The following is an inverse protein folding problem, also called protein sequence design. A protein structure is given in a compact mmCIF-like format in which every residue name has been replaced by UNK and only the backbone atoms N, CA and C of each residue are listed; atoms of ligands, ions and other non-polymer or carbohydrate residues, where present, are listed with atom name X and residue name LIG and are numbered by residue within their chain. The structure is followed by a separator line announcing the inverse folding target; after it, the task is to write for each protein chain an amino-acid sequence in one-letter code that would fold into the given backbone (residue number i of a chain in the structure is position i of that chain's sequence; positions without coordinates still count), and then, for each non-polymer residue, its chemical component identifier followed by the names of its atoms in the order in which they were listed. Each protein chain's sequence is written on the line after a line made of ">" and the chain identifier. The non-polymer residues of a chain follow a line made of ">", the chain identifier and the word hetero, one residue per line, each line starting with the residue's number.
data_IF_044916833942
#
_entry.id   IF_044916833942
#
_cell.length_a   1.000
_cell.length_b   1.000
_cell.length_c   1.000
_cell.angle_alpha   90.00
_cell.angle_beta   90.00
_cell.angle_gamma   90.00
#
_symmetry.space_group_name_H-M   'P 1'
#
loop_
_entity.id
_entity.type
_entity.pdbx_description
1 polymer ?
#
# COMPACT_ATOMS: atom_id res chain seq x y z
N UNK A 1 -38.92 76.90 -7.49
CA UNK A 1 -37.48 76.64 -8.23
C UNK A 1 -36.71 77.38 -7.93
N UNK A 2 -35.39 77.02 -8.32
CA UNK A 2 -33.25 77.70 -7.82
C UNK A 2 -33.55 77.89 -6.03
N UNK A 3 -32.90 77.19 -5.72
CA UNK A 3 -31.77 76.81 -5.72
C UNK A 3 -30.74 77.48 -5.06
N UNK A 4 -29.94 75.90 -4.13
CA UNK A 4 -28.76 76.46 -3.47
C UNK A 4 -27.92 75.29 -3.23
N UNK A 5 -26.49 75.07 -3.86
CA UNK A 5 -24.99 75.22 -2.84
C UNK A 5 -25.44 74.58 -1.66
N UNK A 6 -23.76 73.79 -1.68
CA UNK A 6 -22.66 73.39 -0.89
C UNK A 6 -22.42 73.56 0.40
N UNK A 7 -22.16 72.40 0.88
CA UNK A 7 -21.10 72.37 2.12
C UNK A 7 -20.47 71.56 2.32
N UNK A 8 -18.95 71.68 2.28
CA UNK A 8 -17.96 70.23 2.61
C UNK A 8 -17.16 70.41 3.71
N UNK A 9 -17.04 68.98 4.72
CA UNK A 9 -16.17 68.99 5.48
C UNK A 9 -15.51 67.60 5.39
N UNK A 10 -14.50 68.09 5.78
CA UNK A 10 -12.92 66.29 5.64
C UNK A 10 -13.33 65.72 7.00
N UNK A 11 -13.06 64.60 6.48
CA UNK A 11 -12.85 63.73 7.83
C UNK A 11 -12.14 62.41 7.54
N UNK A 12 -10.73 62.91 8.24
CA UNK A 12 -9.86 61.45 8.28
C UNK A 12 -10.40 60.32 8.77
N UNK A 13 -10.18 59.23 8.21
CA UNK A 13 -10.57 57.83 8.69
C UNK A 13 -9.87 56.64 8.77
N UNK A 14 -8.53 56.14 9.39
CA UNK A 14 -7.50 54.96 9.51
C UNK A 14 -8.29 53.43 9.58
N UNK A 15 -8.98 52.79 8.61
CA UNK A 15 -9.71 51.90 8.23
C UNK A 15 -8.25 50.47 8.95
N UNK A 16 -7.68 50.12 9.58
CA UNK A 16 -7.42 48.61 9.78
C UNK A 16 -7.70 47.13 9.22
N UNK A 17 -7.47 47.03 7.77
CA UNK A 17 -8.29 45.93 7.44
C UNK A 17 -8.05 44.45 8.18
N UNK A 18 -8.85 43.94 8.78
CA UNK A 18 -8.73 42.29 9.16
C UNK A 18 -8.44 41.72 8.39
N UNK A 19 -7.54 41.51 7.27
CA UNK A 19 -7.14 40.21 6.56
C UNK A 19 -6.98 38.77 7.52
N UNK A 20 -8.15 38.21 8.14
CA UNK A 20 -7.84 37.26 8.55
C UNK A 20 -8.61 36.07 7.73
N UNK A 21 -7.20 35.74 6.87
CA UNK A 21 -7.55 34.43 6.04
C UNK A 21 -7.56 33.68 6.28
N UNK A 22 -9.03 33.21 6.87
CA UNK A 22 -9.01 31.74 7.72
C UNK A 22 -8.93 30.69 6.68
N UNK A 23 -7.43 30.60 6.35
CA UNK A 23 -6.90 29.15 5.69
C UNK A 23 -7.91 27.70 6.02
N UNK A 24 -8.98 27.75 5.69
CA UNK A 24 -9.96 26.62 5.49
C UNK A 24 -9.07 25.44 5.08
N UNK A 25 -7.93 24.78 5.91
CA UNK A 25 -7.69 23.85 5.86
C UNK A 25 -8.17 22.77 5.25
N UNK A 26 -8.45 22.69 3.50
CA UNK A 26 -8.74 21.81 2.84
C UNK A 26 -8.33 20.74 3.87
N UNK A 27 -9.46 20.26 4.32
CA UNK A 27 -9.31 18.69 4.89
C UNK A 27 -9.69 17.86 3.48
N UNK A 28 -8.46 17.14 3.08
CA UNK A 28 -8.19 16.68 2.01
C UNK A 28 -9.11 14.99 2.46
N UNK A 29 -10.19 14.62 1.86
CA UNK A 29 -10.85 13.44 1.85
C UNK A 29 -9.88 12.19 1.90
N UNK A 30 -9.64 12.04 3.41
CA UNK A 30 -8.42 10.68 3.18
C UNK A 30 -9.37 9.75 2.50
N UNK A 31 -10.08 9.60 1.76
CA UNK A 31 -10.60 8.36 0.70
C UNK A 31 -10.56 8.32 -0.69
N UNK A 32 -9.97 6.99 -1.24
CA UNK A 32 -10.44 6.36 -2.33
C UNK A 32 -11.04 7.02 -3.16
N UNK A 33 -10.51 7.71 -3.96
CA UNK A 33 -11.50 8.45 -5.43
C UNK A 33 -11.84 7.32 -6.32
N UNK A 34 -11.38 6.58 -6.78
CA UNK A 34 -11.61 5.51 -7.57
C UNK A 34 -10.86 4.02 -7.62
N UNK A 35 -11.15 3.16 -8.07
CA UNK A 35 -10.38 1.51 -8.27
C UNK A 35 -10.55 1.46 -9.76
N UNK A 36 -9.16 0.87 -10.26
CA UNK A 36 -8.73 0.94 -11.25
C UNK A 36 -7.78 -0.72 -11.22
N UNK A 37 -7.81 -0.84 -12.80
CA UNK A 37 -7.23 -2.10 -12.99
C UNK A 37 -6.63 -1.86 -14.38
N UNK A 38 -4.58 -2.49 -14.77
CA UNK A 38 -4.69 -1.89 -15.92
C UNK A 38 -5.19 -2.98 -16.71
N UNK A 39 -5.15 -3.10 -17.86
CA UNK A 39 -5.18 -4.44 -18.83
C UNK A 39 -4.40 -5.06 -19.52
N UNK A 40 -4.00 -6.79 -19.12
CA UNK A 40 -2.68 -6.87 -19.36
C UNK A 40 -2.38 -7.27 -20.96
N UNK A 41 -3.33 -6.74 -21.63
CA UNK A 41 -3.37 -7.13 -23.24
C UNK A 41 -2.77 -5.63 -23.97
N UNK A 42 -3.58 -4.12 -23.52
CA UNK A 42 -3.41 -2.85 -24.38
C UNK A 42 -2.67 -2.19 -23.40
N UNK A 43 -2.32 -2.54 -21.73
CA UNK A 43 -1.80 -1.43 -21.04
C UNK A 43 -2.88 -0.25 -20.90
N UNK A 44 -3.60 -0.15 -20.94
CA UNK A 44 -4.57 0.75 -20.40
C UNK A 44 -5.52 0.56 -19.53
N UNK A 45 -5.89 1.50 -18.55
CA UNK A 45 -6.35 1.66 -16.83
C UNK A 45 -8.04 1.75 -17.73
N UNK A 46 -8.91 0.26 -17.00
CA UNK A 46 -10.29 0.65 -16.12
C UNK A 46 -10.55 1.12 -15.07
N UNK A 47 -11.80 1.85 -15.49
CA UNK A 47 -12.90 1.91 -13.82
C UNK A 47 -13.47 0.33 -13.57
N UNK A 48 -12.73 0.63 -11.93
CA UNK A 48 -13.98 -0.89 -11.63
C UNK A 48 -14.75 0.05 -10.65
N UNK A 49 -16.01 -0.72 -11.26
CA UNK A 49 -17.11 -0.14 -10.33
C UNK A 49 -17.41 -0.26 -8.88
N UNK A 50 -16.92 -0.87 -8.08
CA UNK A 50 -16.92 -1.39 -7.00
C UNK A 50 -15.55 -1.82 -6.19
N UNK A 51 -15.75 -1.24 -4.71
CA UNK A 51 -14.72 -1.74 -4.43
C UNK A 51 -14.63 -3.66 -4.07
N UNK A 52 -15.70 -4.32 -3.91
CA UNK A 52 -15.55 -5.36 -3.89
C UNK A 52 -15.00 -6.45 -4.97
N UNK A 53 -15.44 -5.33 -6.05
CA UNK A 53 -14.90 -6.26 -8.00
C UNK A 53 -13.41 -5.94 -7.54
N UNK A 54 -13.32 -4.97 -6.79
CA UNK A 54 -11.08 -4.99 -7.36
C UNK A 54 -10.77 -5.41 -5.95
N UNK A 55 -11.31 -5.70 -4.90
CA UNK A 55 -10.89 -7.23 -4.38
C UNK A 55 -10.80 -8.28 -4.59
N UNK A 56 -11.96 -8.86 -5.61
CA UNK A 56 -11.74 -10.07 -6.70
C UNK A 56 -10.89 -10.06 -7.57
N UNK A 57 -10.67 -8.53 -7.93
CA UNK A 57 -9.09 -9.30 -9.09
C UNK A 57 -8.15 -9.01 -8.75
N UNK A 58 -8.05 -8.37 -7.62
CA UNK A 58 -6.42 -8.09 -7.26
C UNK A 58 -5.76 -9.48 -6.15
N UNK A 59 -7.02 -10.20 -5.97
CA UNK A 59 -6.83 -11.31 -5.14
C UNK A 59 -6.22 -12.81 -6.53
N UNK A 60 -6.97 -12.58 -7.39
CA UNK A 60 -6.57 -13.60 -8.79
C UNK A 60 -5.92 -12.92 -9.76
N UNK A 61 -5.34 -11.52 -9.70
CA UNK A 61 -4.48 -11.23 -10.91
C UNK A 61 -3.72 -11.52 -11.32
N UNK A 62 -2.18 -12.30 -10.13
CA UNK A 62 -1.69 -12.88 -10.83
C UNK A 62 -1.55 -14.17 -11.52
N UNK A 63 -2.77 -15.20 -11.64
CA UNK A 63 -3.42 -16.43 -11.77
C UNK A 63 -4.25 -15.67 -13.23
N UNK A 64 -5.12 -14.88 -13.49
CA UNK A 64 -6.50 -14.20 -13.91
C UNK A 64 -5.62 -13.07 -14.36
N UNK A 65 -4.63 -12.96 -15.47
CA UNK A 65 -4.36 -11.20 -15.89
C UNK A 65 -6.05 -10.44 -16.12
N UNK A 66 -6.27 -9.21 -15.74
CA UNK A 66 -7.25 -8.55 -15.90
C UNK A 66 -7.01 -8.26 -17.97
N UNK A 67 -8.19 -8.26 -18.55
CA UNK A 67 -8.68 -7.68 -20.11
C UNK A 67 -9.68 -6.71 -19.77
N UNK A 68 -9.69 -6.03 -20.92
CA UNK A 68 -10.87 -5.26 -21.01
C UNK A 68 -11.91 -6.37 -21.57
N UNK A 69 -11.66 -6.98 -21.96
CA UNK A 69 -13.08 -7.34 -22.13
C UNK A 69 -13.85 -8.55 -20.78
N UNK A 70 -12.85 -8.74 -19.70
CA UNK A 70 -13.60 -9.22 -18.45
C UNK A 70 -14.27 -7.70 -18.24
N UNK A 71 -13.61 -6.22 -18.35
CA UNK A 71 -14.81 -5.47 -17.61
C UNK A 71 -16.05 -5.40 -18.38
N UNK A 72 -16.40 -6.08 -19.30
CA UNK A 72 -17.72 -6.64 -20.26
C UNK A 72 -18.96 -6.77 -19.22
N UNK A 73 -18.77 -7.22 -17.60
CA UNK A 73 -19.68 -7.46 -16.83
C UNK A 73 -20.36 -6.12 -16.57
N UNK A 74 -19.53 -5.15 -16.46
CA UNK A 74 -20.05 -3.72 -16.05
C UNK A 74 -20.05 -2.62 -16.83
N UNK A 75 -19.64 -2.96 -18.25
CA UNK A 75 -19.46 -1.67 -19.76
C UNK A 75 -19.14 -2.67 -20.35
N UNK A 76 -20.81 -3.09 -21.19
CA UNK A 76 -20.69 -4.64 -22.21
C UNK A 76 -20.20 -3.84 -23.59
N UNK A 77 -19.87 -2.49 -23.87
CA UNK A 77 -19.16 -2.53 -25.04
C UNK A 77 -17.58 -2.20 -24.88
N UNK A 78 -17.24 -2.26 -24.29
CA UNK A 78 -15.93 -2.25 -23.62
C UNK A 78 -14.72 -3.14 -24.79
N UNK A 79 -14.23 -2.50 -24.97
CA UNK A 79 -12.79 -2.61 -25.96
C UNK A 79 -11.50 -2.35 -25.78
N UNK A 80 -10.37 -3.05 -26.44
CA UNK A 80 -8.91 -2.81 -26.43
C UNK A 80 -8.68 -1.88 -26.99
N UNK A 81 -9.50 -0.95 -27.82
CA UNK A 81 -9.39 0.57 -28.84
C UNK A 81 -9.74 0.77 -28.14
N UNK A 82 -11.46 1.28 -26.92
CA UNK A 82 -11.18 2.53 -26.39
C UNK A 82 -10.18 3.36 -25.62
N UNK A 83 -9.99 4.17 -25.88
CA UNK A 83 -9.48 5.09 -25.19
C UNK A 83 -9.21 4.88 -23.38
N UNK A 84 -8.05 4.88 -22.90
CA UNK A 84 -7.77 4.59 -21.18
C UNK A 84 -8.87 5.66 -20.73
N UNK A 85 -9.05 5.02 -19.34
CA UNK A 85 -10.20 5.82 -18.72
C UNK A 85 -9.41 6.49 -17.27
N UNK A 86 -8.35 6.28 -17.46
CA UNK A 86 -7.44 7.23 -17.21
C UNK A 86 -6.21 6.95 -17.68
N UNK A 87 -5.81 8.63 -17.66
CA UNK A 87 -3.82 8.46 -17.90
C UNK A 87 -3.02 9.17 -17.16
N UNK A 88 -2.13 8.17 -16.56
CA UNK A 88 -0.78 9.07 -15.93
C UNK A 88 -0.39 10.24 -16.22
N UNK A 89 -1.22 11.24 -15.98
CA UNK A 89 -1.23 12.50 -16.77
C UNK A 89 -0.06 12.98 -15.34
N UNK A 90 -0.04 12.98 -14.02
CA UNK A 90 0.44 12.80 -13.02
C UNK A 90 -0.94 13.82 -12.15
N UNK A 91 -1.85 14.20 -12.71
CA UNK A 91 -3.38 14.49 -12.04
C UNK A 91 -3.44 13.48 -10.58
N UNK A 92 -3.50 12.46 -10.71
CA UNK A 92 -3.67 11.17 -9.65
C UNK A 92 -2.66 11.04 -9.12
N UNK A 93 -2.45 10.50 -7.75
CA UNK A 93 -2.20 9.65 -6.72
C UNK A 93 -2.41 8.31 -6.32
N UNK A 94 -1.45 7.54 -7.11
CA UNK A 94 -1.36 6.35 -6.94
C UNK A 94 -1.06 5.62 -6.20
N UNK A 95 -2.10 4.28 -5.39
CA UNK A 95 -1.74 3.22 -4.77
C UNK A 95 -2.28 2.12 -5.28
N UNK A 96 -0.88 1.42 -5.83
CA UNK A 96 -0.99 0.12 -6.10
C UNK A 96 -0.27 -0.98 -5.05
N UNK A 97 -1.42 -1.70 -5.13
CA UNK A 97 -1.86 -3.08 -3.98
C UNK A 97 -1.17 -4.29 -5.01
N UNK A 98 -0.05 -4.63 -4.29
CA UNK A 98 0.59 -6.37 -4.23
C UNK A 98 -0.39 -6.99 -5.35
N UNK A 99 -0.18 -8.00 -5.81
CA UNK A 99 -0.86 -9.43 -6.44
C UNK A 99 -1.30 -9.74 -5.12
N UNK A 100 -2.62 -11.04 -5.35
CA UNK A 100 -2.73 -11.72 -4.31
C UNK A 100 -2.88 -11.28 -2.88
N UNK A 101 -3.21 -10.01 -2.60
CA UNK A 101 -3.88 -9.67 -1.20
C UNK A 101 -5.53 -10.45 -1.39
N UNK A 102 -5.48 -11.14 -0.51
CA UNK A 102 -7.01 -11.75 -0.62
C UNK A 102 -7.95 -10.80 0.16
N UNK A 103 -9.33 -11.43 -0.29
CA UNK A 103 -10.51 -10.90 -0.08
C UNK A 103 -11.16 -10.52 1.54
N UNK A 104 -11.49 -9.37 2.06
CA UNK A 104 -11.41 -9.77 3.42
C UNK A 104 -12.89 -10.57 3.31
N UNK A 105 -12.49 -10.96 4.60
CA UNK A 105 -14.08 -11.81 5.25
C UNK A 105 -15.33 -11.60 5.12
N UNK A 106 -16.44 -11.96 5.33
CA UNK A 106 -17.76 -11.62 5.16
C UNK A 106 -17.38 -10.50 6.59
N UNK A 107 -18.23 -9.13 6.02
CA UNK A 107 -18.60 -8.51 7.50
C UNK A 107 -17.43 -7.71 7.54
N UNK A 108 -16.33 -7.71 6.90
CA UNK A 108 -15.03 -7.21 7.56
C UNK A 108 -14.25 -5.97 6.29
N UNK A 109 -13.74 -4.98 6.76
CA UNK A 109 -13.85 -4.17 5.73
C UNK A 109 -12.31 -3.35 5.83
N UNK A 110 -11.34 -3.99 5.23
CA UNK A 110 -9.59 -3.60 4.55
C UNK A 110 -9.94 -2.16 4.27
N UNK A 111 -9.37 -1.05 5.07
CA UNK A 111 -9.38 0.57 5.16
C UNK A 111 -8.03 0.93 4.68
N UNK A 112 -7.73 1.44 3.82
CA UNK A 112 -6.47 2.20 3.45
C UNK A 112 -6.71 3.46 4.02
N UNK A 113 -5.95 4.23 4.82
CA UNK A 113 -5.63 5.49 4.86
C UNK A 113 -4.18 6.02 4.64
N UNK A 114 -4.05 6.99 3.43
CA UNK A 114 -3.14 7.27 2.88
C UNK A 114 -2.65 8.61 3.73
N UNK A 115 -1.34 9.05 3.40
CA UNK A 115 -0.67 9.85 4.67
C UNK A 115 0.16 11.06 3.57
N UNK A 116 0.06 12.19 4.03
CA UNK A 116 0.53 13.02 3.58
C UNK A 116 2.25 13.11 2.49
N UNK A 117 2.15 13.76 1.70
CA UNK A 117 3.19 13.53 0.42
C UNK A 117 4.68 14.30 1.66
N UNK A 118 5.91 13.32 1.77
CA UNK A 118 7.45 13.93 2.15
C UNK A 118 7.31 13.60 3.58
N UNK A 119 6.31 12.40 4.06
CA UNK A 119 6.16 11.97 5.41
C UNK A 119 7.42 10.64 5.56
N UNK A 120 7.20 9.65 6.02
CA UNK A 120 8.06 8.55 6.24
C UNK A 120 7.35 7.44 5.94
N UNK A 121 6.15 7.01 5.52
CA UNK A 121 5.28 5.87 5.07
C UNK A 121 4.17 6.57 4.26
N UNK A 122 3.64 5.79 3.52
CA UNK A 122 3.23 6.11 2.30
C UNK A 122 1.23 5.77 2.79
N UNK A 123 1.08 5.35 3.49
CA UNK A 123 -0.67 4.83 3.95
C UNK A 123 0.13 3.57 5.38
N UNK A 124 -1.24 3.68 6.15
CA UNK A 124 -1.65 3.27 7.35
C UNK A 124 -2.71 1.97 6.25
N UNK A 125 -2.97 0.91 7.03
CA UNK A 125 -3.92 -0.12 6.73
C UNK A 125 -4.84 -0.67 8.42
N UNK A 126 -6.06 -0.70 8.07
CA UNK A 126 -6.90 -1.18 9.04
C UNK A 126 -7.77 -2.14 9.09
N UNK A 127 -8.47 -2.91 9.44
CA UNK A 127 -9.61 -3.99 9.30
C UNK A 127 -10.77 -3.29 10.34
N UNK A 128 -11.88 -3.37 10.10
CA UNK A 128 -13.07 -2.90 10.20
C UNK A 128 -13.67 -4.06 10.83
N UNK A 129 -13.74 -4.34 11.94
CA UNK A 129 -14.65 -5.70 12.28
C UNK A 129 -16.05 -5.68 12.46
N UNK A 130 -16.97 -6.62 12.17
CA UNK A 130 -18.22 -6.54 12.20
C UNK A 130 -18.76 -5.72 13.01
N UNK A 131 -18.47 -5.93 14.29
CA UNK A 131 -18.43 -5.49 15.61
C UNK A 131 -18.32 -3.98 15.74
N UNK A 132 -17.84 -3.17 14.82
CA UNK A 132 -17.38 -2.14 14.86
C UNK A 132 -15.76 -1.35 15.33
N UNK A 133 -15.35 -2.34 15.44
CA UNK A 133 -14.05 -2.84 16.71
C UNK A 133 -12.63 -2.03 14.72
N UNK A 134 -11.84 -1.55 14.96
CA UNK A 134 -10.94 -1.41 14.25
C UNK A 134 -9.20 -1.89 14.50
N UNK A 135 -8.93 -2.55 13.89
CA UNK A 135 -7.69 -3.32 13.79
C UNK A 135 -6.94 -3.07 13.17
N UNK A 136 -5.20 -2.69 13.92
CA UNK A 136 -4.00 -2.81 12.80
C UNK A 136 -3.14 -3.22 12.76
N UNK A 137 -3.56 -4.33 13.01
CA UNK A 137 -2.07 -5.39 13.04
C UNK A 137 -2.89 -6.77 13.06
N UNK A 138 -2.09 -7.89 12.28
CA UNK A 138 -1.79 -9.50 12.40
C UNK A 138 -2.49 -9.83 14.03
N UNK A 139 -1.46 -8.86 14.93
CA UNK A 139 -1.63 -9.53 16.42
C UNK A 139 -3.06 -9.44 16.90
N UNK A 140 -3.46 -8.33 16.57
CA UNK A 140 -4.50 -7.57 16.85
C UNK A 140 -5.83 -8.89 16.50
N UNK A 141 -5.49 -9.07 15.39
CA UNK A 141 -6.93 -9.77 14.25
C UNK A 141 -7.06 -11.34 15.30
N UNK A 142 -5.69 -11.44 15.75
CA UNK A 142 -5.46 -12.73 16.05
C UNK A 142 -6.52 -12.79 17.78
N UNK A 143 -5.75 -12.31 18.60
CA UNK A 143 -6.50 -11.52 19.75
C UNK A 143 -7.64 -11.98 19.88
N UNK A 144 -8.27 -10.61 18.44
CA UNK A 144 -9.70 -10.41 18.48
C UNK A 144 -10.14 -11.58 18.20
N UNK A 145 -10.05 -12.40 17.25
CA UNK A 145 -10.79 -13.91 16.92
C UNK A 145 -10.75 -14.70 18.12
N UNK A 146 -10.04 -14.78 19.22
CA UNK A 146 -9.47 -15.28 19.94
C UNK A 146 -11.01 -15.01 21.19
N UNK A 147 -10.77 -13.48 21.68
CA UNK A 147 -12.07 -13.23 22.29
C UNK A 147 -13.44 -13.26 21.61
N UNK A 148 -13.71 -13.18 20.57
CA UNK A 148 -14.96 -13.28 19.33
C UNK A 148 -14.85 -14.59 18.63
N UNK A 149 -15.71 -15.42 18.62
CA UNK A 149 -16.05 -16.91 17.90
C UNK A 149 -16.57 -15.81 16.31
N UNK A 150 -15.98 -16.09 15.73
CA UNK A 150 -16.34 -15.47 14.15
C UNK A 150 -16.02 -16.80 13.49
N UNK A 151 -17.44 -17.76 13.14
CA UNK A 151 -17.31 -18.91 12.39
C UNK A 151 -16.79 -18.27 10.97
N UNK A 152 -15.87 -19.62 10.52
CA UNK A 152 -15.24 -19.32 9.15
C UNK A 152 -14.52 -18.36 8.78
N UNK A 153 -14.20 -17.52 9.59
CA UNK A 153 -12.93 -16.43 9.29
C UNK A 153 -11.55 -17.16 9.48
N UNK A 154 -10.73 -16.98 8.43
CA UNK A 154 -9.51 -17.34 8.56
C UNK A 154 -8.24 -16.30 8.39
N UNK A 155 -7.08 -16.63 9.22
CA UNK A 155 -6.08 -15.23 9.45
C UNK A 155 -5.63 -14.96 7.98
N UNK A 156 -5.82 -16.19 7.06
CA UNK A 156 -5.24 -16.02 5.73
C UNK A 156 -5.86 -14.75 4.92
N UNK A 157 -7.15 -14.81 5.31
CA UNK A 157 -7.89 -13.26 4.91
C UNK A 157 -7.53 -11.86 5.36
N UNK A 158 -6.36 -12.36 5.94
CA UNK A 158 -6.25 -10.92 6.27
C UNK A 158 -4.79 -10.45 6.06
N UNK A 159 -4.42 -9.24 5.54
CA UNK A 159 -3.58 -8.86 4.93
C UNK A 159 -3.15 -7.24 5.26
N UNK A 160 -2.19 -6.55 5.65
CA UNK A 160 -1.61 -5.50 6.15
C UNK A 160 -0.59 -4.51 4.99
N UNK A 161 -0.45 -5.48 4.08
CA UNK A 161 0.48 -4.98 3.14
C UNK A 161 0.17 -3.70 2.61
N UNK A 162 0.95 -2.81 2.56
CA UNK A 162 0.10 -1.32 2.39
C UNK A 162 0.92 -1.15 0.52
N UNK A 163 0.00 -0.85 -0.14
CA UNK A 163 0.14 -0.45 -1.52
C UNK A 163 1.18 0.31 -1.92
N UNK A 164 1.94 0.43 -2.65
CA UNK A 164 3.26 1.04 -3.10
C UNK A 164 2.60 2.48 -4.19
N UNK A 165 3.38 4.04 -3.55
CA UNK A 165 2.90 4.27 -4.48
C UNK A 165 3.22 4.83 -5.50
N UNK A 166 2.82 5.45 -6.56
CA UNK A 166 3.61 5.06 -8.21
C UNK A 166 4.96 6.48 -8.28
N UNK A 167 4.40 7.20 -7.26
CA UNK A 167 5.15 8.19 -7.23
C UNK A 167 6.90 8.13 -6.52
N UNK A 168 7.57 7.88 -6.79
CA UNK A 168 9.12 7.71 -6.54
C UNK A 168 9.20 8.65 -5.69
N UNK A 169 9.06 10.29 -4.98
CA UNK A 169 9.50 10.54 -3.96
C UNK A 169 8.43 10.84 -3.00
N UNK A 170 7.66 10.31 -3.12
CA UNK A 170 6.36 10.32 -2.20
C UNK A 170 6.67 10.23 -0.41
N UNK A 171 7.61 9.00 -0.02
CA UNK A 171 7.88 8.78 1.33
C UNK A 171 9.82 9.47 1.20
N UNK A 172 9.64 10.34 2.21
CA UNK A 172 11.13 11.19 2.12
C UNK A 172 11.58 9.73 2.67
N UNK A 173 12.82 9.13 1.89
CA UNK A 173 13.78 8.74 2.35
C UNK A 173 14.82 9.09 3.66
N UNK A 174 14.62 9.23 4.72
CA UNK A 174 15.94 9.91 5.54
C UNK A 174 17.22 9.59 4.91
N UNK A 175 17.35 10.60 4.10
CA UNK A 175 18.82 11.09 4.23
C UNK A 175 19.52 10.78 5.59
N UNK A 176 20.48 9.70 5.31
CA UNK A 176 21.70 9.88 6.90
C UNK A 176 22.71 10.65 6.07
N UNK A 177 22.42 11.92 7.13
CA UNK A 177 22.83 12.82 7.00
C UNK A 177 24.71 12.22 7.33
N UNK A 178 25.61 11.92 6.69
CA UNK A 178 26.89 11.13 6.72
C UNK A 178 27.32 12.77 7.29
N UNK A 179 27.49 12.87 8.56
CA UNK A 179 28.19 13.99 9.35
C UNK A 179 29.73 13.80 8.69
N UNK A 180 30.24 15.16 7.71
CA UNK A 180 30.94 15.64 7.05
C UNK A 180 31.37 16.15 8.47
N UNK A 181 31.93 15.75 9.38
CA UNK A 181 32.58 16.47 10.60
C UNK A 181 33.72 16.68 10.12
N UNK A 182 34.48 18.00 9.86
CA UNK A 182 35.82 18.44 9.75
C UNK A 182 36.66 17.52 11.15
N UNK A 183 37.34 16.98 10.92
CA UNK A 183 38.70 17.20 11.25
C UNK A 183 39.57 15.96 10.56
N UNK A 184 41.09 16.48 9.92
CA UNK A 184 42.63 15.85 9.99
C UNK A 184 42.18 14.14 10.87
N UNK A 185 43.50 13.46 9.59
CA UNK A 185 44.22 12.69 9.54
C UNK A 185 43.65 11.14 9.32
N UNK A 186 44.13 10.18 9.05
CA UNK A 186 44.04 9.00 8.90
C UNK A 186 43.40 7.83 7.60
N UNK A 187 43.75 7.64 6.85
CA UNK A 187 43.13 6.57 6.22
C UNK A 187 42.92 5.51 6.59
N UNK A 188 41.71 4.49 6.69
CA UNK A 188 40.95 3.15 6.68
C UNK A 188 40.06 3.14 5.70
N UNK A 189 40.30 2.30 4.49
CA UNK A 189 39.24 2.22 3.47
C UNK A 189 38.29 1.40 4.10
N UNK A 190 36.75 1.27 3.99
CA UNK A 190 35.92 0.30 3.95
C UNK A 190 35.61 -0.33 3.26
N UNK A 191 35.72 -1.57 2.97
CA UNK A 191 35.26 -2.35 2.19
C UNK A 191 34.04 -2.34 1.79
N UNK A 192 33.19 -2.52 0.78
CA UNK A 192 31.93 -2.25 -0.17
C UNK A 192 31.46 -3.31 0.28
N UNK A 193 30.44 -3.25 0.94
CA UNK A 193 29.40 -4.00 1.34
C UNK A 193 28.69 -4.24 -0.09
N UNK A 194 28.93 -5.05 -0.70
CA UNK A 194 27.79 -5.71 -1.73
C UNK A 194 26.38 -5.96 -1.13
N UNK A 195 25.22 -5.53 -1.71
CA UNK A 195 23.60 -5.57 -1.13
C UNK A 195 23.54 -6.87 -2.23
N UNK A 196 22.86 -8.19 -0.60
CA UNK A 196 22.68 -9.21 -1.46
C UNK A 196 21.42 -9.20 -2.03
N UNK A 197 21.39 -9.39 -3.27
CA UNK A 197 20.72 -9.53 -4.17
C UNK A 197 20.33 -11.21 -4.12
N UNK A 198 18.91 -11.36 -4.35
CA UNK A 198 17.90 -12.84 -4.45
C UNK A 198 18.39 -13.65 -5.23
N UNK A 199 18.83 -14.76 -5.08
CA UNK A 199 18.65 -15.98 -5.65
C UNK A 199 17.74 -16.58 -6.02
N UNK A 200 17.47 -16.71 -7.36
CA UNK A 200 16.31 -18.33 -7.65
C UNK A 200 16.54 -19.17 -7.14
N UNK A 201 15.80 -20.56 -6.70
CA UNK A 201 16.14 -21.55 -6.69
C UNK A 201 16.44 -22.41 -7.90
N UNK A 202 16.79 -23.19 -8.05
CA UNK A 202 17.07 -24.37 -9.18
C UNK A 202 17.81 -25.63 -8.45
N UNK A 203 16.93 -26.86 -8.66
CA UNK A 203 17.89 -28.19 -9.11
C UNK A 203 19.02 -28.28 -8.16
N UNK A 204 18.77 -29.81 -7.55
CA UNK A 204 19.48 -30.63 -8.25
C UNK A 204 20.92 -31.23 -7.02
N UNK A 205 20.75 -32.23 -5.80
CA UNK A 205 21.21 -33.25 -5.63
C UNK A 205 22.66 -33.13 -4.80
N UNK A 206 22.81 -34.27 -4.09
CA UNK A 206 23.51 -35.17 -3.78
C UNK A 206 24.92 -35.02 -2.65
N UNK A 207 24.64 -35.52 -1.62
CA UNK A 207 25.38 -36.56 -1.05
C UNK A 207 26.94 -36.22 -0.53
N UNK A 208 27.32 -35.97 0.90
CA UNK A 208 27.81 -36.76 1.33
C UNK A 208 28.50 -36.32 2.95
N UNK A 209 27.79 -36.55 4.22
CA UNK A 209 28.66 -36.08 5.11
C UNK A 209 29.15 -37.39 5.61
N UNK A 210 30.76 -37.55 5.71
CA UNK A 210 30.75 -38.43 6.39
C UNK A 210 31.58 -38.22 7.65
N UNK A 211 31.37 -38.80 8.74
CA UNK A 211 32.16 -39.01 9.82
C UNK A 211 31.68 -39.45 10.89
N UNK A 212 31.89 -40.99 11.21
CA UNK A 212 32.10 -42.06 12.41
C UNK A 212 32.23 -41.42 13.44
N UNK A 213 31.21 -42.17 14.72
CA UNK A 213 32.16 -43.39 15.71
C UNK A 213 31.25 -44.08 16.68
N UNK A 214 31.28 -45.34 16.21
CA UNK A 214 31.46 -46.28 17.08
C UNK A 214 30.54 -46.18 18.56
N UNK A 215 29.82 -47.26 18.57
CA UNK A 215 29.64 -48.20 20.19
C UNK A 215 29.16 -49.56 19.92
N UNK A 216 29.76 -50.38 20.21
CA UNK A 216 29.83 -51.91 20.68
C UNK A 216 27.95 -52.45 21.40
N UNK A 217 27.59 -53.18 21.12
CA UNK A 217 27.90 -54.68 21.89
C UNK A 217 27.00 -55.47 20.98
N UNK A 218 27.72 -56.75 21.34
CA UNK A 218 27.30 -58.49 20.63
C UNK A 218 26.01 -59.33 21.30
N UNK A 219 25.70 -59.70 20.50
CA UNK A 219 25.17 -61.07 20.62
C UNK A 219 23.98 -61.26 19.52
N UNK A 220 24.48 -62.70 19.02
CA UNK A 220 24.08 -64.15 19.12
C UNK A 220 22.48 -64.64 18.11
N UNK A 221 23.23 -65.62 17.41
CA UNK A 221 22.37 -66.25 16.45
C UNK A 221 21.84 -67.22 17.54
N UNK A 222 20.56 -68.13 16.74
CA UNK A 222 20.04 -68.49 15.44
C UNK A 222 18.42 -69.07 15.61
N UNK A 223 18.35 -69.32 14.35
CA UNK A 223 17.61 -70.19 13.93
C UNK A 223 16.23 -70.35 13.63
N UNK A 224 15.97 -71.02 12.49
CA UNK A 224 14.65 -71.29 11.60
C UNK A 224 13.37 -71.68 12.51
N UNK A 225 12.15 -71.50 11.87
CA UNK A 225 11.49 -72.21 11.24
C UNK A 225 10.36 -71.10 10.29
#
# INVERSE_FOLDING_TARGET
>A
MEGSALNAATGTGNIPCPSSSNKKSKRVSDNVSAYTVQCAKCSKWRFIPTKAKYEEIRETIAELPFVCETAREWRPDITCEEEPDLVRDGSWNWAIDKPCIPQPPSGWQRILRIRARGGTKFADLYYDAPSGKRLRSMQEVQSYLYEHSEPGVTLSQFSFQIPEPLEENYVRKRRTLSATLNDTSGAVVPVAATPISWIPPDQSRDLHFGGERNSTSDAEAPAES
#
